data_IF_778766177223
#
_entry.id   IF_778766177223
#
_cell.length_a   1.000
_cell.length_b   1.000
_cell.length_c   1.000
_cell.angle_alpha   90.00
_cell.angle_beta   90.00
_cell.angle_gamma   90.00
#
_symmetry.space_group_name_H-M   'P 1'
#
loop_
_entity.id
_entity.type
_entity.pdbx_description
1 polymer ?
#
# COMPACT_ATOMS: atom_id res chain seq x y z
N UNK A 1 16.98 -20.04 -4.76
CA UNK A 1 16.70 -20.86 -5.69
C UNK A 1 15.79 -20.22 -6.05
N UNK A 2 15.43 -19.39 -6.96
CA UNK A 2 13.69 -18.85 -7.16
C UNK A 2 12.45 -19.68 -7.87
N UNK A 3 13.06 -20.89 -7.95
CA UNK A 3 12.13 -22.04 -8.38
C UNK A 3 11.47 -23.12 -7.39
N UNK A 4 11.25 -22.84 -6.12
CA UNK A 4 10.45 -23.27 -5.33
C UNK A 4 9.08 -22.26 -4.77
N UNK A 5 9.11 -21.01 -5.14
CA UNK A 5 8.22 -20.33 -5.16
C UNK A 5 7.10 -20.13 -6.26
N UNK A 6 7.51 -20.56 -7.63
CA UNK A 6 6.25 -20.46 -8.34
C UNK A 6 6.61 -21.65 -9.58
N UNK A 7 6.67 -22.97 -9.69
CA UNK A 7 7.25 -23.99 -10.31
C UNK A 7 6.43 -23.76 -11.90
N UNK A 8 7.23 -23.07 -12.74
CA UNK A 8 6.91 -22.31 -14.68
C UNK A 8 7.01 -24.27 -14.67
N UNK A 9 5.96 -24.88 -15.38
CA UNK A 9 6.26 -25.84 -16.28
C UNK A 9 6.46 -25.29 -17.43
N UNK A 10 7.16 -25.08 -18.82
CA UNK A 10 7.16 -24.46 -19.68
C UNK A 10 7.45 -25.28 -20.71
N UNK A 11 7.03 -26.05 -22.03
CA UNK A 11 7.08 -27.14 -22.90
C UNK A 11 7.05 -26.39 -24.14
N UNK A 12 7.56 -26.46 -24.92
CA UNK A 12 9.43 -27.00 -25.07
C UNK A 12 9.63 -25.79 -24.00
N UNK A 13 10.98 -26.25 -23.34
CA UNK A 13 11.97 -25.86 -22.80
C UNK A 13 12.27 -24.69 -23.42
N UNK A 14 12.58 -23.24 -22.31
CA UNK A 14 13.33 -22.09 -22.92
C UNK A 14 14.44 -22.69 -23.33
N UNK A 15 14.65 -22.37 -24.47
CA UNK A 15 16.35 -22.56 -25.31
C UNK A 15 17.22 -21.60 -24.05
N UNK A 16 16.73 -20.36 -23.82
CA UNK A 16 17.91 -19.62 -22.85
C UNK A 16 16.99 -18.85 -21.81
N UNK A 17 17.81 -18.42 -20.12
CA UNK A 17 17.34 -18.21 -19.34
C UNK A 17 18.04 -16.59 -19.20
N UNK A 18 17.12 -15.48 -19.63
CA UNK A 18 17.92 -14.05 -19.13
C UNK A 18 17.15 -13.55 -17.98
N UNK A 19 18.27 -13.05 -17.42
CA UNK A 19 17.34 -12.25 -15.77
C UNK A 19 16.98 -11.18 -16.54
N UNK A 20 15.79 -10.37 -16.30
CA UNK A 20 15.10 -9.09 -16.72
C UNK A 20 14.54 -8.18 -15.32
N UNK A 21 15.42 -6.67 -15.37
CA UNK A 21 14.46 -5.83 -14.15
C UNK A 21 13.75 -5.54 -14.53
N UNK A 22 12.50 -5.77 -14.00
CA UNK A 22 11.38 -5.36 -14.60
C UNK A 22 11.03 -4.14 -12.94
N UNK A 23 10.98 -2.91 -13.87
CA UNK A 23 10.07 -1.65 -12.73
C UNK A 23 8.66 -1.89 -12.90
N UNK A 24 8.22 -1.79 -11.51
CA UNK A 24 7.36 -1.30 -10.52
C UNK A 24 6.61 0.00 -10.56
N UNK A 25 6.24 0.58 -11.92
CA UNK A 25 5.16 1.88 -11.52
C UNK A 25 4.19 1.96 -10.76
N UNK A 26 3.53 2.69 -9.54
CA UNK A 26 2.68 3.16 -8.71
C UNK A 26 2.19 4.21 -9.19
N UNK A 27 1.06 4.48 -9.80
CA UNK A 27 0.25 5.55 -10.10
C UNK A 27 -0.74 6.37 -9.21
N UNK A 28 -0.52 7.12 -8.40
CA UNK A 28 -1.26 7.82 -7.02
C UNK A 28 -2.17 8.60 -8.12
N UNK A 29 -3.17 8.83 -8.00
CA UNK A 29 -4.68 9.48 -8.83
C UNK A 29 -5.11 10.38 -7.56
N UNK A 30 -5.45 11.43 -8.30
CA UNK A 30 -6.11 12.36 -7.64
C UNK A 30 -7.51 12.07 -6.52
N UNK A 31 -8.12 10.86 -7.89
CA UNK A 31 -9.40 10.47 -6.70
C UNK A 31 -9.06 9.63 -5.74
N UNK A 32 -8.02 8.88 -5.86
CA UNK A 32 -7.52 7.89 -4.10
C UNK A 32 -7.01 8.86 -3.25
N UNK A 33 -6.73 9.81 -3.65
CA UNK A 33 -6.06 10.95 -3.04
C UNK A 33 -7.29 11.35 -2.19
N UNK A 34 -8.24 11.67 -2.58
CA UNK A 34 -9.75 12.57 -1.97
C UNK A 34 -9.80 11.23 -1.47
N UNK A 35 -10.30 10.46 -1.73
CA UNK A 35 -10.93 8.85 -0.94
C UNK A 35 -10.35 8.91 0.60
N UNK A 36 -8.85 8.96 0.25
CA UNK A 36 -7.76 8.57 1.71
C UNK A 36 -8.60 9.75 2.70
N UNK A 37 -8.35 11.21 2.16
CA UNK A 37 -8.11 12.04 3.09
C UNK A 37 -9.88 12.13 3.39
N UNK A 38 -10.73 11.90 2.56
CA UNK A 38 -12.01 11.80 3.48
C UNK A 38 -12.09 10.50 4.60
N UNK A 39 -11.53 9.37 4.06
CA UNK A 39 -11.62 8.40 4.84
C UNK A 39 -10.88 8.33 6.23
N UNK A 40 -9.91 9.42 5.50
CA UNK A 40 -8.82 9.81 7.28
C UNK A 40 -9.90 10.90 8.47
N UNK A 41 -10.49 11.59 7.50
CA UNK A 41 -11.01 12.66 8.02
C UNK A 41 -13.18 12.28 8.53
N UNK A 42 -13.07 10.88 8.01
CA UNK A 42 -13.87 10.19 8.71
C UNK A 42 -14.15 8.94 9.62
N UNK A 43 -12.60 8.87 10.06
CA UNK A 43 -12.16 7.61 10.81
C UNK A 43 -12.27 6.08 10.39
N UNK A 44 -12.78 5.98 8.51
CA UNK A 44 -13.34 5.33 8.16
C UNK A 44 -12.05 3.76 8.20
N UNK A 45 -11.51 3.01 9.23
CA UNK A 45 -10.98 2.22 8.81
C UNK A 45 -10.84 1.04 7.79
N UNK A 46 -12.06 0.99 7.58
CA UNK A 46 -12.51 -0.30 6.67
C UNK A 46 -12.02 -0.06 5.13
N UNK A 47 -12.34 1.47 4.63
CA UNK A 47 -12.40 2.24 3.76
C UNK A 47 -10.35 2.49 3.58
N UNK A 48 -9.83 2.41 4.25
CA UNK A 48 -8.36 3.02 4.61
C UNK A 48 -7.43 1.34 4.54
N UNK A 49 -8.30 0.32 4.63
CA UNK A 49 -7.27 -0.91 4.64
C UNK A 49 -7.50 -1.30 3.16
N UNK A 50 -8.35 -0.82 2.03
CA UNK A 50 -8.51 -1.02 0.71
C UNK A 50 -6.84 -0.73 -0.11
N UNK A 51 -6.32 0.35 0.43
CA UNK A 51 -5.27 1.03 0.38
C UNK A 51 -3.74 0.17 0.48
N UNK A 52 -4.23 -0.94 1.93
CA UNK A 52 -2.94 -1.63 2.25
C UNK A 52 -1.39 -1.13 2.23
N UNK A 53 -0.41 -1.43 1.94
CA UNK A 53 0.26 -1.03 1.78
C UNK A 53 1.34 0.46 1.30
N UNK A 54 0.27 0.73 0.42
CA UNK A 54 -0.32 2.18 0.32
C UNK A 54 -0.43 3.11 0.92
N UNK A 55 -1.13 2.58 1.47
CA UNK A 55 -2.15 4.24 2.93
C UNK A 55 -0.77 4.37 3.12
N UNK A 56 0.37 4.40 3.55
CA UNK A 56 0.93 4.98 4.30
C UNK A 56 1.72 6.03 3.85
N UNK A 57 2.48 6.04 2.15
CA UNK A 57 2.88 6.46 1.40
C UNK A 57 2.41 7.50 1.04
N UNK A 58 0.80 7.00 0.18
CA UNK A 58 0.33 8.36 -0.04
C UNK A 58 -0.59 9.36 0.87
N UNK A 59 -0.89 8.51 2.40
CA UNK A 59 -1.50 9.15 3.52
C UNK A 59 -0.05 10.38 3.95
N UNK A 60 1.12 10.03 3.65
CA UNK A 60 2.23 10.77 3.78
C UNK A 60 2.26 12.16 3.53
N UNK A 61 2.32 11.88 1.94
CA UNK A 61 1.88 12.90 1.24
C UNK A 61 1.00 13.94 1.25
N UNK A 62 -0.33 13.50 1.36
CA UNK A 62 -1.40 13.80 2.01
C UNK A 62 -1.44 15.12 3.49
N UNK A 63 -0.65 14.55 4.24
CA UNK A 63 -0.64 15.20 5.67
C UNK A 63 1.02 15.79 4.99
N UNK A 64 1.38 15.78 4.38
CA UNK A 64 2.50 17.03 4.01
C UNK A 64 1.89 17.96 3.22
N UNK A 65 1.01 18.13 2.44
CA UNK A 65 0.41 18.87 1.53
C UNK A 65 -1.19 19.44 2.58
N UNK A 66 -0.99 19.21 3.62
CA UNK A 66 -2.06 19.48 4.29
C UNK A 66 -2.19 21.00 5.10
N UNK A 67 -3.15 21.47 5.68
CA UNK A 67 -2.82 23.11 6.30
C UNK A 67 -2.65 22.78 7.19
N UNK A 68 -2.27 23.63 7.88
CA UNK A 68 -1.07 23.60 9.35
C UNK A 68 -2.55 23.16 10.34
N UNK A 69 -4.05 23.17 10.47
CA UNK A 69 -4.91 23.16 11.12
C UNK A 69 -5.60 21.42 10.96
N UNK A 70 -5.42 20.88 9.90
CA UNK A 70 -5.73 19.54 9.97
C UNK A 70 -4.42 18.68 9.72
N UNK A 71 -3.16 19.24 10.14
CA UNK A 71 -2.22 18.69 9.50
C UNK A 71 -1.40 17.19 10.93
N UNK A 72 -2.06 17.98 12.30
CA UNK A 72 -1.78 17.42 13.47
C UNK A 72 -2.97 15.96 13.35
N UNK A 73 -4.14 15.80 13.62
CA UNK A 73 -5.08 15.63 13.16
C UNK A 73 -5.41 14.13 11.68
N UNK A 74 -4.87 14.59 10.90
CA UNK A 74 -4.75 13.83 9.95
C UNK A 74 -3.52 12.73 10.02
N UNK A 75 -2.23 12.93 11.07
CA UNK A 75 -1.42 12.64 11.20
C UNK A 75 -1.34 11.75 12.01
N UNK A 76 -2.35 11.81 13.44
CA UNK A 76 -2.55 10.90 14.50
C UNK A 76 -3.83 9.97 13.62
N UNK A 77 -4.39 10.18 12.94
CA UNK A 77 -5.45 8.73 11.90
C UNK A 77 -5.00 8.45 11.02
N UNK A 78 -3.87 8.58 10.41
CA UNK A 78 -3.09 7.82 9.82
C UNK A 78 -2.38 6.89 10.38
N UNK A 79 -1.65 7.09 11.82
CA UNK A 79 -1.14 6.55 12.36
C UNK A 79 -1.85 5.02 13.16
N UNK A 80 -2.72 5.84 13.57
CA UNK A 80 -3.75 4.72 14.05
C UNK A 80 -4.34 3.67 13.24
N UNK A 81 -4.88 4.23 12.11
CA UNK A 81 -5.18 2.95 10.80
C UNK A 81 -4.02 2.25 10.49
N UNK A 82 -2.37 2.58 10.85
CA UNK A 82 -1.58 1.86 9.82
C UNK A 82 -1.39 0.72 11.50
N UNK A 83 -1.36 1.02 12.56
CA UNK A 83 -1.10 0.25 13.74
C UNK A 83 -2.35 -0.96 13.73
N UNK A 84 -3.67 -0.19 13.45
CA UNK A 84 -4.83 -1.34 13.45
C UNK A 84 -4.34 -2.30 11.78
N UNK A 85 -3.83 -1.87 10.98
CA UNK A 85 -3.62 -3.18 10.20
C UNK A 85 -2.37 -3.85 10.15
N UNK A 86 -1.18 -2.99 11.04
CA UNK A 86 -0.55 -3.95 11.66
C UNK A 86 -0.50 -5.42 12.03
N UNK A 87 -1.92 -5.07 13.42
CA UNK A 87 -1.55 -6.13 13.67
C UNK A 87 -3.09 -6.98 12.81
N UNK A 88 -3.90 -6.82 12.15
CA UNK A 88 -4.14 -8.00 11.22
C UNK A 88 -3.14 -8.53 10.18
N UNK A 89 -2.05 -7.98 9.71
CA UNK A 89 -0.96 -8.61 9.05
C UNK A 89 -0.33 -9.61 9.99
N UNK A 90 -0.17 -9.00 10.59
CA UNK A 90 0.70 -9.87 11.80
C UNK A 90 -0.34 -11.78 11.66
N UNK A 91 -1.81 -11.50 11.92
CA UNK A 91 -2.79 -12.56 11.72
C UNK A 91 -2.84 -13.56 11.00
N UNK A 92 -2.10 -12.72 9.49
CA UNK A 92 -1.94 -13.90 8.42
C UNK A 92 -0.43 -14.43 8.45
N UNK A 93 0.68 -14.52 9.23
CA UNK A 93 1.55 -15.15 9.23
C UNK A 93 2.12 -15.93 10.14
N UNK A 94 0.85 -16.50 10.12
CA UNK A 94 0.51 -18.01 11.73
C UNK A 94 0.06 -19.02 10.41
#
# INVERSE_FOLDING_TARGET
>A
MIDSVLPLDINPPADDVARVFVARTELVTPAATNEITRALLANDIPALAKYGRFLEPIGRRIVANASAADRMLLEQRLQSAYAAMMTFRDRCAG
#
